data_IF_920879125926
#
_entry.id   IF_920879125926
#
_cell.length_a   1.000
_cell.length_b   1.000
_cell.length_c   1.000
_cell.angle_alpha   90.00
_cell.angle_beta   90.00
_cell.angle_gamma   90.00
#
_symmetry.space_group_name_H-M   'P 1'
#
loop_
_entity.id
_entity.type
_entity.pdbx_description
1 polymer ?
#
# COMPACT_ATOMS: atom_id res chain seq x y z
N UNK A 1 66.52 97.45 13.72
CA UNK A 1 66.51 96.39 12.29
C UNK A 1 66.25 95.09 13.16
N UNK A 2 67.39 94.49 14.21
CA UNK A 2 67.31 93.43 14.76
C UNK A 2 66.47 93.30 15.87
N UNK A 3 65.46 94.00 16.62
CA UNK A 3 64.45 94.03 16.86
C UNK A 3 62.79 94.22 16.44
N UNK A 4 62.84 94.50 15.22
CA UNK A 4 61.56 94.70 14.32
C UNK A 4 61.01 93.04 13.62
N UNK A 5 62.40 92.48 13.13
CA UNK A 5 62.37 91.22 12.76
C UNK A 5 61.97 90.55 13.67
N UNK A 6 62.00 90.39 15.06
CA UNK A 6 61.98 89.35 16.12
C UNK A 6 60.74 89.57 16.78
N UNK A 7 60.05 90.83 16.46
CA UNK A 7 59.21 91.24 17.73
C UNK A 7 57.74 91.02 16.37
N UNK A 8 57.72 91.21 15.66
CA UNK A 8 56.90 90.63 14.23
C UNK A 8 57.00 90.63 13.19
N UNK A 9 58.58 89.82 12.39
CA UNK A 9 58.01 89.24 11.33
C UNK A 9 58.53 87.73 11.87
N UNK A 10 59.27 87.51 12.98
CA UNK A 10 59.56 85.56 13.46
C UNK A 10 57.75 85.15 13.75
N UNK A 11 57.03 86.28 15.12
CA UNK A 11 55.96 85.36 15.25
C UNK A 11 54.57 85.70 14.04
N UNK A 12 54.94 86.34 13.18
CA UNK A 12 54.11 86.21 11.85
C UNK A 12 54.27 84.86 11.14
N UNK A 13 55.39 84.54 11.08
CA UNK A 13 55.87 83.20 10.06
C UNK A 13 55.64 82.62 11.18
N UNK A 14 55.75 82.43 11.98
CA UNK A 14 56.00 81.07 13.25
C UNK A 14 54.20 80.77 12.90
N UNK A 15 53.19 81.95 13.33
CA UNK A 15 51.84 81.51 12.95
C UNK A 15 51.60 81.60 11.87
N UNK A 16 51.69 81.75 10.49
CA UNK A 16 51.32 81.76 9.19
C UNK A 16 51.62 80.23 8.95
N UNK A 17 53.01 79.79 9.11
CA UNK A 17 53.69 78.22 8.99
C UNK A 17 52.77 77.48 10.42
N UNK A 18 52.92 77.86 11.22
CA UNK A 18 51.63 77.11 12.08
C UNK A 18 50.25 76.31 11.56
N UNK A 19 49.75 77.34 11.11
CA UNK A 19 48.08 77.78 10.92
C UNK A 19 48.47 76.56 9.22
N UNK A 20 49.33 76.68 8.23
CA UNK A 20 48.95 76.29 7.22
C UNK A 20 49.41 74.45 7.46
N UNK A 21 50.76 74.38 8.13
CA UNK A 21 50.87 72.88 8.79
C UNK A 21 49.98 71.91 9.63
N UNK A 22 49.00 72.93 10.37
CA UNK A 22 47.76 72.24 11.19
C UNK A 22 46.44 72.05 10.18
N UNK A 23 46.26 73.20 9.39
CA UNK A 23 45.55 73.09 8.65
C UNK A 23 45.82 71.94 7.28
N UNK A 24 46.86 71.89 6.79
CA UNK A 24 47.14 70.94 6.07
C UNK A 24 47.03 69.34 6.64
N UNK A 25 47.80 69.16 7.58
CA UNK A 25 47.60 67.80 8.07
C UNK A 25 46.74 67.46 9.04
N UNK A 26 45.86 68.48 9.49
CA UNK A 26 44.47 68.44 10.26
C UNK A 26 43.61 68.13 8.98
N UNK A 27 43.19 68.52 8.09
CA UNK A 27 42.34 68.24 7.01
C UNK A 27 43.39 67.10 6.14
N UNK A 28 43.78 67.08 5.82
CA UNK A 28 44.49 66.01 5.00
C UNK A 28 44.49 64.78 6.10
N UNK A 29 44.71 64.64 6.86
CA UNK A 29 45.05 63.37 7.57
C UNK A 29 43.46 63.00 8.30
N UNK A 30 42.61 64.09 8.82
CA UNK A 30 41.41 63.87 8.97
C UNK A 30 40.30 63.60 8.03
N UNK A 31 40.40 63.87 6.62
CA UNK A 31 39.98 63.73 5.79
C UNK A 31 40.23 62.55 5.33
N UNK A 32 41.45 61.98 4.89
CA UNK A 32 41.97 60.73 4.36
C UNK A 32 41.35 59.61 5.40
N UNK A 33 41.97 59.95 6.69
CA UNK A 33 41.54 58.33 7.73
C UNK A 33 39.84 58.57 7.68
N UNK A 34 39.31 60.08 8.22
CA UNK A 34 38.01 59.62 8.02
C UNK A 34 37.54 59.22 7.16
N UNK A 35 37.74 59.36 5.68
CA UNK A 35 36.99 59.24 4.66
C UNK A 35 37.69 58.16 4.00
N UNK A 36 38.80 57.28 4.37
CA UNK A 36 39.22 55.81 3.88
C UNK A 36 38.81 54.81 4.98
N UNK A 37 38.69 55.04 6.13
CA UNK A 37 38.33 54.60 7.65
C UNK A 37 37.19 54.73 7.46
N UNK A 38 35.97 55.07 7.61
CA UNK A 38 34.79 55.13 7.38
C UNK A 38 34.31 54.42 6.12
N UNK A 39 34.43 54.90 4.89
CA UNK A 39 33.95 54.13 3.66
C UNK A 39 34.31 53.13 3.27
N UNK A 40 35.76 52.69 3.80
CA UNK A 40 35.76 51.29 3.52
C UNK A 40 35.79 50.55 4.39
N UNK A 41 35.57 50.64 6.01
CA UNK A 41 35.54 50.28 6.89
C UNK A 41 33.47 49.93 6.94
N UNK A 42 32.88 50.88 6.85
CA UNK A 42 31.24 50.52 6.80
C UNK A 42 31.11 49.95 5.89
N UNK A 43 31.30 50.57 4.76
CA UNK A 43 31.35 49.56 2.93
C UNK A 43 31.05 48.52 2.80
N UNK A 44 32.46 48.21 3.67
CA UNK A 44 33.22 46.35 3.00
C UNK A 44 32.23 46.30 4.39
N UNK A 45 32.32 46.46 5.84
CA UNK A 45 31.41 45.31 6.55
C UNK A 45 29.90 45.23 6.44
N UNK A 46 29.23 46.89 5.81
CA UNK A 46 28.16 46.60 5.68
C UNK A 46 27.91 45.44 4.46
N UNK A 47 28.41 45.54 3.47
CA UNK A 47 27.93 44.68 2.11
C UNK A 47 28.14 43.46 2.55
N UNK A 48 29.85 43.36 2.68
CA UNK A 48 30.22 41.88 3.13
C UNK A 48 29.45 40.54 4.35
N UNK A 49 29.15 42.01 5.45
CA UNK A 49 28.51 40.89 5.92
C UNK A 49 26.55 41.05 6.05
N UNK A 50 26.13 42.03 5.75
CA UNK A 50 24.73 42.01 5.43
C UNK A 50 24.18 41.88 4.01
N UNK A 51 24.87 42.33 3.13
CA UNK A 51 24.42 41.58 2.00
C UNK A 51 24.68 40.30 1.45
N UNK A 52 26.06 39.57 1.66
CA UNK A 52 26.66 38.23 1.90
C UNK A 52 26.60 37.52 2.04
N UNK A 53 26.80 37.56 3.86
CA UNK A 53 26.38 36.89 4.57
C UNK A 53 25.22 36.54 5.31
N UNK A 54 24.47 37.63 5.53
CA UNK A 54 23.18 37.32 5.90
C UNK A 54 22.32 37.02 4.92
N UNK A 55 22.29 38.20 3.87
CA UNK A 55 21.01 37.77 3.04
C UNK A 55 21.37 36.69 2.18
N UNK A 56 22.53 36.11 1.28
CA UNK A 56 22.82 34.99 0.86
C UNK A 56 22.56 33.99 1.42
N UNK A 57 23.38 33.24 2.58
CA UNK A 57 23.81 32.44 3.18
C UNK A 57 22.07 32.23 3.78
N UNK A 58 21.96 33.17 4.55
CA UNK A 58 20.49 32.52 5.40
C UNK A 58 19.26 32.31 4.24
N UNK A 59 19.07 33.44 3.45
CA UNK A 59 18.06 32.92 2.41
C UNK A 59 18.50 31.79 1.71
N UNK A 60 19.06 31.73 0.98
CA UNK A 60 19.92 30.52 0.03
C UNK A 60 19.79 28.85 1.26
N UNK A 61 20.91 29.30 2.44
CA UNK A 61 20.32 28.01 2.87
C UNK A 61 19.23 27.52 4.00
N UNK A 62 18.20 28.78 4.16
CA UNK A 62 16.87 28.39 4.54
C UNK A 62 15.78 28.10 3.45
N UNK A 63 16.07 28.37 2.64
CA UNK A 63 15.10 28.48 1.46
C UNK A 63 15.56 27.21 0.92
N UNK A 64 16.32 26.88 0.41
CA UNK A 64 17.21 25.72 0.13
C UNK A 64 16.72 24.50 0.77
N UNK A 65 17.03 24.86 2.16
CA UNK A 65 17.14 23.41 3.19
C UNK A 65 15.95 23.20 3.23
N UNK A 66 14.67 24.46 3.55
CA UNK A 66 13.31 24.22 3.86
C UNK A 66 12.64 23.71 2.62
N UNK A 67 12.90 24.57 1.38
CA UNK A 67 12.23 23.99 0.69
C UNK A 67 12.47 22.63 0.09
N UNK A 68 13.57 21.87 -0.19
CA UNK A 68 13.94 20.99 -0.43
C UNK A 68 13.53 20.13 0.30
N UNK A 69 14.01 19.86 1.94
CA UNK A 69 13.42 19.23 2.99
C UNK A 69 11.65 19.01 2.89
N UNK A 70 11.02 20.23 3.08
CA UNK A 70 9.02 19.99 2.62
C UNK A 70 8.86 18.95 1.80
N UNK A 71 9.74 20.21 0.27
CA UNK A 71 8.94 19.45 -0.66
C UNK A 71 9.26 17.97 -0.84
N UNK A 72 10.93 17.40 -0.60
CA UNK A 72 10.96 15.77 -0.97
C UNK A 72 10.07 15.22 -0.21
N UNK A 73 10.52 15.43 1.46
CA UNK A 73 9.77 14.62 2.15
C UNK A 73 8.39 14.66 2.58
N UNK A 74 7.36 15.89 2.09
CA UNK A 74 5.96 15.63 1.89
C UNK A 74 5.54 15.28 0.18
N UNK A 75 6.33 15.24 -0.60
CA UNK A 75 6.03 14.81 -1.93
C UNK A 75 6.51 13.02 -1.66
N UNK A 76 7.73 12.72 -1.49
CA UNK A 76 7.95 11.47 -0.97
C UNK A 76 7.03 10.92 0.18
N UNK A 77 6.37 11.02 0.84
CA UNK A 77 6.31 10.37 2.10
C UNK A 77 4.48 10.56 1.67
N UNK A 78 3.73 11.59 0.99
CA UNK A 78 2.23 11.28 0.57
C UNK A 78 2.35 10.60 -0.66
N UNK A 79 3.46 10.21 -1.60
CA UNK A 79 3.38 9.75 -3.17
C UNK A 79 3.82 8.31 -2.30
N UNK A 80 4.80 7.85 -1.78
CA UNK A 80 4.71 6.72 -1.21
C UNK A 80 3.86 6.16 -0.30
N UNK A 81 3.35 6.73 0.35
CA UNK A 81 2.07 6.46 1.43
C UNK A 81 0.99 6.26 0.83
N UNK A 82 0.41 7.01 0.11
CA UNK A 82 -0.55 7.41 -0.92
C UNK A 82 -0.96 5.58 -1.91
N UNK A 83 0.19 5.87 -2.67
CA UNK A 83 0.95 4.76 -3.69
C UNK A 83 0.90 3.48 -2.89
N UNK A 84 1.56 3.13 -2.09
CA UNK A 84 1.74 1.97 -1.17
C UNK A 84 0.35 1.68 -0.36
N UNK A 85 -0.38 2.45 0.15
CA UNK A 85 -1.34 2.37 0.45
C UNK A 85 -2.30 2.02 -0.44
N UNK A 86 -3.06 2.34 -1.28
CA UNK A 86 -3.98 2.47 -2.26
C UNK A 86 -3.76 0.96 -3.24
N UNK A 87 -2.35 0.90 -3.84
CA UNK A 87 -2.05 -0.34 -4.66
C UNK A 87 -1.90 -1.33 -3.48
N UNK A 88 -1.69 -1.70 -2.37
CA UNK A 88 -1.66 -2.81 -1.51
C UNK A 88 -2.97 -2.97 -1.18
N UNK A 89 -3.60 -2.01 -0.56
CA UNK A 89 -5.09 -2.08 -0.14
C UNK A 89 -6.15 -2.48 -1.06
N UNK A 90 -5.76 -2.12 -2.15
CA UNK A 90 -6.73 -2.18 -3.48
C UNK A 90 -6.33 -3.82 -4.20
N UNK A 91 -5.15 -3.87 -3.97
CA UNK A 91 -4.51 -4.80 -5.37
C UNK A 91 -4.94 -6.52 -3.64
N UNK A 92 -4.59 -6.25 -2.67
CA UNK A 92 -4.64 -7.13 -1.67
C UNK A 92 -6.34 -7.58 -1.40
N UNK A 93 -7.24 -6.44 -1.51
CA UNK A 93 -8.62 -6.48 -0.65
C UNK A 93 -9.93 -7.08 -2.24
N UNK A 94 -8.99 -6.44 -3.58
CA UNK A 94 -9.78 -6.82 -4.87
C UNK A 94 -9.18 -8.52 -5.06
N UNK A 95 -7.91 -8.79 -5.01
CA UNK A 95 -7.34 -10.15 -4.83
C UNK A 95 -7.79 -10.90 -4.01
N UNK A 96 -8.01 -10.67 -3.02
CA UNK A 96 -8.71 -11.93 -1.75
C UNK A 96 -10.13 -12.24 -1.74
N UNK A 97 -10.47 -10.92 -1.96
CA UNK A 97 -12.15 -10.99 -2.13
C UNK A 97 -12.54 -11.82 -3.31
N UNK A 98 -12.13 -11.40 -4.48
CA UNK A 98 -12.59 -12.26 -5.62
C UNK A 98 -11.59 -13.59 -5.57
N UNK A 99 -10.78 -13.86 -5.18
CA UNK A 99 -10.37 -15.65 -5.42
C UNK A 99 -10.85 -16.12 -4.17
N UNK A 100 -11.44 -15.48 -3.22
CA UNK A 100 -11.65 -16.18 -2.02
C UNK A 100 -13.34 -16.13 -2.50
N UNK A 101 -13.90 -15.65 -2.90
CA UNK A 101 -15.69 -15.51 -3.21
C UNK A 101 -15.49 -16.47 -4.39
N UNK A 102 -14.68 -16.17 -5.59
CA UNK A 102 -14.90 -16.95 -6.63
C UNK A 102 -14.29 -18.59 -6.10
N UNK A 103 -13.47 -18.59 -5.65
CA UNK A 103 -13.04 -20.24 -5.27
C UNK A 103 -14.11 -20.83 -4.43
N UNK A 104 -14.03 -20.20 -3.10
CA UNK A 104 -15.36 -21.05 -2.54
C UNK A 104 -16.78 -21.10 -2.90
N UNK A 105 -17.05 -20.39 -3.69
CA UNK A 105 -18.64 -19.93 -4.18
C UNK A 105 -18.73 -20.87 -5.85
N UNK A 106 -17.57 -20.99 -6.33
CA UNK A 106 -17.40 -22.45 -7.51
C UNK A 106 -17.45 -23.52 -6.66
N UNK A 107 -16.28 -23.59 -5.63
CA UNK A 107 -15.97 -24.89 -5.37
C UNK A 107 -16.48 -25.40 -4.70
N UNK A 108 -17.44 -24.73 -3.89
CA UNK A 108 -18.56 -24.92 -3.15
C UNK A 108 -19.99 -25.69 -3.76
N UNK A 109 -20.28 -24.21 -4.57
CA UNK A 109 -21.18 -25.12 -5.37
C UNK A 109 -21.31 -26.24 -6.30
N UNK A 110 -20.00 -25.94 -7.03
CA UNK A 110 -19.55 -26.90 -7.93
C UNK A 110 -19.79 -28.47 -7.47
N UNK A 111 -18.90 -28.71 -6.57
CA UNK A 111 -18.81 -30.13 -5.55
C UNK A 111 -19.76 -29.93 -4.69
N UNK A 112 -20.48 -28.97 -4.06
CA UNK A 112 -22.22 -29.83 -3.36
C UNK A 112 -22.89 -30.15 -4.56
N UNK A 113 -23.01 -29.25 -5.39
CA UNK A 113 -24.17 -29.14 -6.70
C UNK A 113 -23.95 -30.66 -6.86
N UNK A 114 -22.72 -31.23 -7.88
CA UNK A 114 -22.38 -32.61 -8.56
C UNK A 114 -22.07 -33.33 -7.47
N UNK A 115 -21.70 -33.28 -6.40
CA UNK A 115 -21.44 -34.50 -5.35
C UNK A 115 -23.03 -35.17 -4.99
N UNK A 116 -23.40 -33.99 -4.75
CA UNK A 116 -25.21 -34.20 -3.75
C UNK A 116 -26.00 -34.93 -5.19
N UNK A 117 -25.83 -34.31 -6.32
CA UNK A 117 -26.62 -34.61 -7.68
C UNK A 117 -26.62 -36.22 -7.79
N UNK A 118 -25.52 -36.42 -8.27
CA UNK A 118 -24.76 -37.74 -8.70
C UNK A 118 -24.52 -38.41 -7.61
N UNK A 119 -24.70 -38.31 -6.41
CA UNK A 119 -24.86 -39.24 -5.06
C UNK A 119 -26.14 -39.73 -5.17
N UNK A 120 -26.62 -38.38 -5.00
CA UNK A 120 -28.31 -38.57 -4.50
C UNK A 120 -29.02 -39.57 -6.02
N UNK A 121 -28.56 -39.06 -7.34
CA UNK A 121 -29.18 -40.01 -8.27
C UNK A 121 -28.97 -41.40 -8.57
N UNK A 122 -27.55 -41.44 -8.82
CA UNK A 122 -27.11 -42.61 -8.66
C UNK A 122 -27.20 -43.71 -7.83
N UNK A 123 -27.20 -43.05 -6.32
CA UNK A 123 -27.22 -43.99 -5.54
C UNK A 123 -28.76 -44.59 -5.36
N UNK A 124 -29.51 -43.28 -5.40
CA UNK A 124 -31.19 -43.53 -5.38
C UNK A 124 -31.89 -44.46 -6.58
N UNK A 125 -31.23 -43.93 -7.75
CA UNK A 125 -31.53 -44.78 -8.80
C UNK A 125 -31.10 -46.34 -8.94
N UNK A 126 -30.07 -46.37 -8.84
CA UNK A 126 -29.36 -47.65 -8.93
C UNK A 126 -29.76 -48.67 -7.77
N UNK A 127 -29.62 -47.97 -6.56
CA UNK A 127 -30.15 -48.58 -5.27
C UNK A 127 -31.36 -48.84 -5.49
N UNK A 128 -32.49 -48.03 -5.70
CA UNK A 128 -33.99 -48.42 -5.56
C UNK A 128 -34.08 -49.08 -6.66
N UNK A 129 -33.59 -49.04 -8.01
CA UNK A 129 -34.18 -50.09 -9.11
C UNK A 129 -33.25 -51.06 -9.24
N UNK A 130 -32.20 -51.29 -8.71
CA UNK A 130 -31.57 -52.79 -8.86
C UNK A 130 -32.80 -53.44 -7.66
N UNK A 131 -32.60 -52.97 -6.38
CA UNK A 131 -33.04 -53.25 -5.11
C UNK A 131 -34.19 -53.77 -5.13
N UNK A 132 -35.12 -52.95 -5.79
CA UNK A 132 -36.76 -53.25 -6.47
C UNK A 132 -36.66 -54.17 -7.48
N UNK A 133 -36.44 -54.49 -8.41
CA UNK A 133 -36.05 -55.16 -9.77
C UNK A 133 -35.88 -56.76 -9.08
N UNK A 134 -34.54 -56.74 -8.76
CA UNK A 134 -34.27 -57.93 -8.27
C UNK A 134 -34.97 -58.59 -6.74
N UNK A 135 -35.27 -57.49 -6.25
CA UNK A 135 -36.02 -58.39 -4.56
C UNK A 135 -37.59 -58.58 -5.26
N UNK A 136 -38.48 -57.99 -6.32
CA UNK A 136 -39.60 -58.13 -6.79
C UNK A 136 -39.38 -58.94 -7.79
N UNK A 137 -38.36 -59.29 -9.07
CA UNK A 137 -38.50 -60.14 -9.30
C UNK A 137 -38.07 -61.45 -8.90
N UNK A 138 -36.98 -61.66 -8.02
CA UNK A 138 -36.28 -62.99 -7.42
C UNK A 138 -37.37 -63.19 -6.85
N UNK A 139 -38.05 -62.57 -5.80
CA UNK A 139 -39.34 -62.83 -4.44
C UNK A 139 -40.67 -63.31 -5.54
N UNK A 140 -41.29 -62.42 -6.29
CA UNK A 140 -42.31 -62.93 -7.18
C UNK A 140 -41.81 -64.33 -8.17
N UNK A 141 -40.87 -64.27 -8.93
CA UNK A 141 -40.65 -65.19 -9.78
C UNK A 141 -40.45 -66.62 -8.67
N UNK A 142 -39.43 -66.87 -7.76
CA UNK A 142 -39.31 -67.90 -6.81
C UNK A 142 -40.98 -68.02 -6.10
N UNK A 143 -40.97 -67.39 -5.32
CA UNK A 143 -42.05 -67.37 -4.67
C UNK A 143 -43.61 -68.30 -5.12
N UNK A 144 -43.54 -67.40 -6.49
CA UNK A 144 -45.20 -67.91 -7.42
C UNK A 144 -44.58 -69.33 -7.91
N UNK A 145 -43.54 -69.04 -8.61
CA UNK A 145 -43.65 -70.33 -9.70
C UNK A 145 -43.23 -71.61 -8.40
N UNK A 146 -41.93 -71.29 -7.35
CA UNK A 146 -42.53 -72.66 -6.24
C UNK A 146 -43.51 -72.93 -5.20
N UNK A 147 -44.21 -71.96 -5.18
CA UNK A 147 -45.67 -72.16 -4.16
C UNK A 147 -46.18 -72.31 -5.53
N UNK A 148 -46.61 -72.24 -6.66
CA UNK A 148 -47.61 -73.10 -7.00
C UNK A 148 -46.97 -74.02 -8.01
N UNK A 149 -46.08 -74.35 -8.44
CA UNK A 149 -45.65 -75.17 -9.26
C UNK A 149 -45.67 -76.80 -8.05
N UNK A 150 -44.80 -76.37 -6.85
CA UNK A 150 -44.90 -77.41 -5.78
C UNK A 150 -46.40 -77.70 -5.16
N UNK A 151 -47.19 -76.81 -4.80
CA UNK A 151 -48.74 -76.40 -4.18
C UNK A 151 -49.46 -77.18 -5.10
N UNK A 152 -49.58 -76.88 -6.98
CA UNK A 152 -50.32 -77.14 -7.58
C UNK A 152 -50.39 -79.14 -7.96
N UNK A 153 -48.82 -79.68 -8.18
CA UNK A 153 -48.06 -80.65 -7.71
C UNK A 153 -48.38 -81.29 -7.08
N UNK A 154 -47.72 -81.18 -5.93
CA UNK A 154 -48.21 -81.93 -5.25
C UNK A 154 -49.69 -82.06 -4.51
N UNK A 155 -50.35 -81.13 -4.26
CA UNK A 155 -51.31 -81.40 -4.65
C UNK A 155 -52.68 -81.74 -5.67
N UNK A 156 -52.32 -81.84 -6.57
CA UNK A 156 -53.24 -82.54 -7.85
C UNK A 156 -52.20 -84.07 -7.71
N UNK A 157 -51.48 -84.32 -8.18
CA UNK A 157 -50.59 -85.26 -7.46
C UNK A 157 -51.08 -86.53 -6.16
N UNK A 158 -50.78 -86.03 -5.10
CA UNK A 158 -51.72 -86.43 -3.78
C UNK A 158 -52.63 -86.53 -4.21
N UNK A 159 -53.89 -85.50 -4.42
CA UNK A 159 -55.27 -85.56 -4.57
C UNK A 159 -55.53 -86.49 -5.62
N UNK A 160 -55.42 -86.41 -6.92
CA UNK A 160 -55.40 -87.47 -7.67
C UNK A 160 -55.01 -88.97 -7.51
N UNK A 161 -54.01 -89.06 -6.75
CA UNK A 161 -53.27 -90.59 -6.59
C UNK A 161 -53.85 -91.29 -5.21
N UNK A 162 -54.38 -90.29 -4.25
CA UNK A 162 -55.25 -91.03 -3.48
C UNK A 162 -56.57 -91.47 -3.78
N UNK A 163 -57.51 -89.93 -4.84
CA UNK A 163 -59.13 -90.39 -4.93
C UNK A 163 -58.78 -91.38 -5.93
N UNK A 164 -57.65 -91.78 -6.96
CA UNK A 164 -58.20 -93.04 -7.55
C UNK A 164 -57.88 -94.27 -7.13
N UNK A 165 -56.34 -93.79 -6.41
CA UNK A 165 -56.34 -95.56 -5.31
C UNK A 165 -57.31 -95.77 -4.67
N UNK A 166 -58.15 -94.71 -3.60
CA UNK A 166 -59.01 -94.95 -3.07
C UNK A 166 -60.58 -95.72 -3.60
N UNK A 167 -60.78 -94.47 -5.05
CA UNK A 167 -61.97 -95.24 -6.01
C UNK A 167 -61.88 -96.43 -6.73
N UNK A 168 -60.10 -97.04 -7.04
CA UNK A 168 -59.94 -97.82 -7.56
C UNK A 168 -59.59 -99.19 -6.78
N UNK A 169 -59.68 -99.29 -5.68
CA UNK A 169 -59.72 -100.20 -4.78
C UNK A 169 -60.63 -100.08 -4.03
N UNK A 170 -61.94 -99.85 -3.94
CA UNK A 170 -62.98 -100.31 -3.64
C UNK A 170 -64.15 -101.04 -4.43
#
# INVERSE_FOLDING_TARGET
MHTYKHTYINPYIHASMHTCIHTYIHTYIHTYIHTYIHTYIHTYIHTYIHTTYIHTYIHTYIHTYIHTYIHTYIHTYIHTYIHTYIHTYIHTYIHTYIHTYIHTYIHTYIHTYIHTYIHTYIHTYIHTYIHTYIHTYIHTYIHTYIHTYIHTYIHTYIHTYIHTYIHTSG
#
